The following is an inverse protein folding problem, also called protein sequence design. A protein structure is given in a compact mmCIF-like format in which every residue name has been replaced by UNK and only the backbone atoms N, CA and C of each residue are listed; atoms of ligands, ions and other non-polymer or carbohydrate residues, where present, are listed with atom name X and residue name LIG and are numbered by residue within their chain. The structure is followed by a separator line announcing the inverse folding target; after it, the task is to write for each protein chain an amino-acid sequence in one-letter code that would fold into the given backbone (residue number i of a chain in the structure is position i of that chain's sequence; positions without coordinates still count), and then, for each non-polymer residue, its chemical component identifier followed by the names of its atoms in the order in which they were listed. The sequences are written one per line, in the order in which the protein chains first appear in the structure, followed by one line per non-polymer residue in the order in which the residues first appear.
data_IF_368269854319
#
_entry.id   IF_368269854319
#
_cell.length_a   1.000
_cell.length_b   1.000
_cell.length_c   1.000
_cell.angle_alpha   90.00
_cell.angle_beta   90.00
_cell.angle_gamma   90.00
#
_symmetry.space_group_name_H-M   'P 1'
#
loop_
_entity.id
_entity.type
_entity.pdbx_description
1 polymer ?
#
# COMPACT_ATOMS: atom_id res chain seq x y z
N UNK A 1 27.45 7.94 -64.05
CA UNK A 1 27.60 7.17 -62.64
C UNK A 1 27.85 8.45 -61.57
N UNK A 2 27.01 8.90 -61.67
CA UNK A 2 27.25 10.15 -60.87
C UNK A 2 26.26 10.28 -59.40
N UNK A 3 25.28 9.83 -59.81
CA UNK A 3 23.82 9.57 -58.54
C UNK A 3 23.72 9.00 -57.54
N UNK A 4 24.46 7.66 -57.17
CA UNK A 4 24.45 6.68 -56.40
C UNK A 4 25.40 6.84 -55.30
N UNK A 5 26.29 7.70 -55.18
CA UNK A 5 27.06 8.05 -54.23
C UNK A 5 26.70 9.40 -53.30
N UNK A 6 25.58 9.92 -53.65
CA UNK A 6 25.22 11.11 -52.92
C UNK A 6 23.97 10.68 -51.96
N UNK A 7 23.62 9.82 -52.66
CA UNK A 7 22.44 8.55 -51.29
C UNK A 7 22.51 8.15 -50.54
N UNK A 8 24.22 7.39 -49.94
CA UNK A 8 24.41 6.85 -49.38
C UNK A 8 24.95 7.71 -48.63
N UNK A 9 25.65 8.48 -48.14
CA UNK A 9 26.51 9.83 -47.15
C UNK A 9 24.68 10.87 -46.53
N UNK A 10 23.57 10.28 -47.28
CA UNK A 10 22.47 10.91 -46.54
C UNK A 10 21.70 10.16 -45.51
N UNK A 11 21.76 9.15 -45.97
CA UNK A 11 21.25 7.67 -45.10
C UNK A 11 22.20 7.59 -44.03
N UNK A 12 23.44 7.23 -43.99
CA UNK A 12 24.55 7.51 -42.41
C UNK A 12 24.20 8.98 -41.53
N UNK A 13 24.16 10.08 -42.58
CA UNK A 13 24.09 11.06 -41.61
C UNK A 13 22.76 11.08 -40.99
N UNK A 14 21.55 10.81 -41.36
CA UNK A 14 20.26 10.20 -40.67
C UNK A 14 20.39 9.49 -39.84
N UNK A 15 20.86 8.63 -39.85
CA UNK A 15 20.98 7.68 -39.01
C UNK A 15 21.41 8.05 -37.86
N UNK A 16 22.72 8.80 -37.90
CA UNK A 16 23.67 9.73 -36.66
C UNK A 16 22.51 10.62 -36.45
N UNK A 17 22.16 11.67 -36.94
CA UNK A 17 21.77 12.44 -36.58
C UNK A 17 19.91 11.94 -35.52
N UNK A 18 19.78 10.54 -35.97
CA UNK A 18 18.65 10.63 -35.21
C UNK A 18 18.82 9.49 -33.92
N UNK A 19 20.46 8.97 -34.18
CA UNK A 19 21.13 8.44 -32.70
C UNK A 19 21.24 9.00 -31.81
N UNK A 20 22.43 10.62 -32.11
CA UNK A 20 22.91 11.20 -31.33
C UNK A 20 21.77 12.11 -30.19
N UNK A 21 20.90 12.51 -30.96
CA UNK A 21 19.66 13.44 -29.40
C UNK A 21 19.86 14.50 -30.04
N UNK A 22 18.66 15.39 -30.08
CA UNK A 22 18.49 17.40 -30.41
C UNK A 22 19.43 17.68 -29.37
N UNK A 23 20.27 17.48 -27.97
CA UNK A 23 21.25 18.46 -27.12
C UNK A 23 22.44 18.47 -27.89
N UNK A 24 22.82 17.53 -28.70
CA UNK A 24 24.50 17.54 -28.71
C UNK A 24 24.73 18.00 -30.19
N UNK A 25 24.20 18.34 -31.14
CA UNK A 25 24.64 18.73 -32.50
C UNK A 25 25.31 19.91 -32.62
N UNK A 26 26.63 19.87 -33.05
CA UNK A 26 27.33 21.01 -33.31
C UNK A 26 26.64 22.15 -34.44
N UNK A 27 26.69 23.33 -34.30
CA UNK A 27 26.01 24.12 -35.46
C UNK A 27 25.73 23.50 -36.96
N UNK A 28 24.25 23.77 -37.48
CA UNK A 28 24.28 22.33 -38.79
C UNK A 28 25.56 23.40 -39.87
N UNK A 29 25.95 22.82 -40.22
CA UNK A 29 26.91 23.09 -41.53
C UNK A 29 25.80 22.90 -42.79
N UNK A 30 24.19 22.57 -42.62
CA UNK A 30 23.62 22.58 -43.47
C UNK A 30 22.77 23.77 -43.55
N UNK A 31 22.60 24.02 -44.96
CA UNK A 31 22.05 24.94 -45.88
C UNK A 31 20.12 25.15 -45.25
N UNK A 32 19.43 26.43 -44.90
CA UNK A 32 18.30 26.39 -44.41
C UNK A 32 17.32 25.92 -45.09
N UNK A 33 17.53 25.17 -46.06
CA UNK A 33 16.39 23.92 -46.94
C UNK A 33 16.65 22.68 -46.53
N UNK A 34 18.01 22.43 -46.19
CA UNK A 34 18.78 21.15 -45.79
C UNK A 34 18.03 20.94 -44.54
N UNK A 35 18.08 22.21 -43.61
CA UNK A 35 17.82 21.94 -42.39
C UNK A 35 16.19 21.78 -42.16
N UNK A 36 15.43 22.33 -43.47
CA UNK A 36 13.99 22.36 -43.41
C UNK A 36 13.22 20.81 -43.52
N UNK A 37 14.29 20.32 -44.42
CA UNK A 37 14.08 19.01 -45.20
C UNK A 37 14.44 17.79 -43.85
N UNK A 38 15.23 18.05 -43.14
CA UNK A 38 15.71 17.63 -41.92
C UNK A 38 14.88 17.42 -41.20
N UNK A 39 14.38 18.06 -40.64
CA UNK A 39 12.96 18.75 -39.81
C UNK A 39 11.45 18.41 -39.99
N UNK A 40 11.27 18.37 -41.35
CA UNK A 40 10.55 17.66 -41.44
C UNK A 40 10.20 15.96 -41.77
N UNK A 41 11.48 15.75 -42.30
CA UNK A 41 11.60 13.87 -42.45
C UNK A 41 11.77 13.75 -40.67
N UNK A 42 12.21 14.21 -39.90
CA UNK A 42 12.27 14.08 -38.13
C UNK A 42 10.88 14.00 -38.23
N UNK A 43 9.86 14.70 -38.05
CA UNK A 43 8.30 15.18 -37.62
C UNK A 43 7.65 14.29 -38.58
N UNK A 44 8.26 13.64 -39.61
CA UNK A 44 7.29 12.77 -40.36
C UNK A 44 7.44 11.13 -39.45
N UNK A 45 8.63 10.84 -39.20
CA UNK A 45 9.16 9.84 -38.53
C UNK A 45 9.21 9.96 -36.87
N UNK A 46 8.11 10.86 -36.71
CA UNK A 46 7.62 10.77 -34.92
C UNK A 46 6.33 9.47 -34.94
N UNK A 47 6.40 8.14 -34.47
CA UNK A 47 5.24 7.45 -34.10
C UNK A 47 3.90 7.94 -34.32
N UNK A 48 3.38 8.18 -35.32
CA UNK A 48 2.26 8.51 -35.07
C UNK A 48 1.59 7.06 -34.71
N UNK A 49 1.33 7.51 -33.31
CA UNK A 49 0.49 6.40 -32.46
C UNK A 49 -0.89 6.44 -33.12
N UNK A 50 -1.19 5.36 -34.39
CA UNK A 50 -2.59 5.39 -34.71
C UNK A 50 -3.38 4.87 -34.51
N UNK A 51 -4.80 5.03 -33.97
CA UNK A 51 -5.97 5.15 -33.64
C UNK A 51 -5.76 3.39 -33.14
N UNK A 52 -5.33 3.05 -34.26
CA UNK A 52 -5.22 1.00 -34.13
C UNK A 52 -4.48 1.04 -33.10
N UNK A 53 -2.92 1.40 -33.11
CA UNK A 53 -2.02 0.60 -32.48
C UNK A 53 -2.42 1.23 -30.48
N UNK A 54 -3.38 2.43 -30.25
CA UNK A 54 -4.03 2.43 -28.98
C UNK A 54 -5.08 2.49 -28.96
N UNK A 55 -5.86 1.41 -29.47
CA UNK A 55 -6.78 0.79 -29.18
C UNK A 55 -6.50 -0.75 -28.75
N UNK A 56 -5.60 -0.92 -29.44
CA UNK A 56 -4.79 -2.27 -29.04
C UNK A 56 -4.12 -1.93 -28.00
N UNK A 57 -3.13 -1.24 -27.56
CA UNK A 57 -2.60 -0.73 -26.10
C UNK A 57 -3.79 -0.72 -24.84
N UNK A 58 -4.79 -0.16 -25.09
CA UNK A 58 -5.83 -0.09 -24.52
C UNK A 58 -7.01 -1.38 -24.05
N UNK A 59 -6.73 -2.66 -25.16
CA UNK A 59 -7.05 -3.63 -25.16
C UNK A 59 -6.63 -4.71 -23.80
N UNK A 60 -4.87 -4.74 -24.57
CA UNK A 60 -4.04 -5.27 -23.65
C UNK A 60 -3.63 -5.03 -22.46
N UNK A 61 -3.91 -3.55 -22.22
CA UNK A 61 -3.96 -3.13 -20.75
C UNK A 61 -5.34 -3.68 -19.99
N UNK A 62 -6.74 -3.75 -20.27
CA UNK A 62 -7.49 -3.98 -20.16
C UNK A 62 -7.48 -5.63 -19.81
N UNK A 63 -6.92 -6.54 -20.77
CA UNK A 63 -7.06 -7.42 -20.39
C UNK A 63 -5.61 -8.16 -19.50
N UNK A 64 -4.72 -7.38 -19.59
CA UNK A 64 -3.96 -7.60 -17.90
C UNK A 64 -4.40 -7.50 -16.70
N UNK A 65 -5.41 -6.32 -16.91
CA UNK A 65 -5.93 -5.78 -15.08
C UNK A 65 -6.93 -7.00 -15.14
N UNK A 66 -7.87 -7.95 -16.11
CA UNK A 66 -9.09 -8.54 -15.59
C UNK A 66 -8.38 -9.84 -15.31
N UNK A 67 -6.63 -9.89 -16.05
CA UNK A 67 -6.20 -11.26 -15.61
C UNK A 67 -5.68 -11.50 -14.17
N UNK A 68 -5.41 -10.10 -13.80
CA UNK A 68 -4.75 -9.74 -12.27
C UNK A 68 -6.07 -10.12 -12.01
N UNK A 69 -7.19 -9.51 -11.81
CA UNK A 69 -8.51 -9.54 -11.05
C UNK A 69 -8.60 -11.17 -10.69
N UNK A 70 -8.81 -11.72 -12.25
CA UNK A 70 -9.63 -13.24 -12.17
C UNK A 70 -8.05 -14.15 -11.56
N UNK A 71 -6.59 -13.92 -12.04
CA UNK A 71 -5.68 -14.71 -11.33
C UNK A 71 -5.30 -14.51 -10.07
N UNK A 72 -6.00 -13.67 -9.31
CA UNK A 72 -5.78 -13.46 -8.05
C UNK A 72 -5.24 -14.21 -7.22
N UNK A 73 -5.65 -15.01 -6.54
CA UNK A 73 -5.66 -16.43 -5.89
C UNK A 73 -4.54 -17.08 -6.55
N UNK A 74 -4.32 -17.00 -7.33
CA UNK A 74 -2.50 -17.68 -7.97
C UNK A 74 -1.58 -16.36 -7.70
N UNK A 75 -1.71 -15.35 -8.14
CA UNK A 75 -0.96 -14.40 -8.13
C UNK A 75 -0.42 -13.72 -7.31
N UNK A 76 -1.66 -13.55 -6.38
CA UNK A 76 -1.59 -12.84 -4.85
C UNK A 76 -0.54 -13.75 -3.74
N UNK A 77 -0.45 -14.74 -3.68
CA UNK A 77 0.55 -15.88 -3.14
C UNK A 77 1.44 -15.08 -3.35
N UNK A 78 1.92 -15.57 -4.47
CA UNK A 78 3.09 -14.82 -5.13
C UNK A 78 4.18 -13.63 -4.97
N UNK A 79 3.25 -12.78 -5.24
CA UNK A 79 3.53 -11.38 -4.90
C UNK A 79 4.06 -11.24 -3.50
N UNK A 80 2.81 -11.53 -2.35
CA UNK A 80 3.42 -11.65 -0.99
C UNK A 80 4.47 -12.60 -0.54
N UNK A 81 4.63 -13.45 -1.18
CA UNK A 81 5.99 -14.58 -0.95
C UNK A 81 7.24 -14.03 -1.20
N UNK A 82 7.08 -13.52 -2.58
CA UNK A 82 8.36 -12.47 -2.93
C UNK A 82 8.50 -10.88 -1.87
N UNK A 83 7.64 -10.40 -1.91
CA UNK A 83 7.86 -9.16 -0.63
C UNK A 83 8.38 -9.52 0.45
N UNK A 84 7.78 -10.63 1.00
CA UNK A 84 8.15 -11.86 2.57
C UNK A 84 9.62 -11.72 2.31
N UNK A 85 10.38 -12.31 1.26
CA UNK A 85 11.29 -12.53 0.70
C UNK A 85 12.70 -11.44 0.68
N UNK A 86 11.76 -10.68 0.10
CA UNK A 86 12.80 -9.14 0.29
C UNK A 86 12.91 -8.81 1.54
N UNK A 87 11.89 -8.46 2.51
CA UNK A 87 11.62 -8.46 3.89
C UNK A 87 12.80 -9.34 4.74
N UNK A 88 12.80 -10.26 4.94
CA UNK A 88 13.35 -11.30 5.40
C UNK A 88 14.61 -11.96 5.20
N UNK A 89 15.41 -11.29 3.82
CA UNK A 89 16.47 -11.37 3.33
C UNK A 89 17.99 -11.00 3.85
N UNK A 90 17.48 -10.02 4.67
CA UNK A 90 18.71 -9.35 5.55
C UNK A 90 18.74 -10.42 7.18
N UNK A 91 17.87 -11.28 7.34
CA UNK A 91 17.76 -11.93 8.41
C UNK A 91 18.54 -13.10 7.97
N UNK A 92 18.34 -14.01 6.50
CA UNK A 92 18.81 -15.08 6.33
C UNK A 92 20.66 -14.80 5.62
N UNK A 93 20.67 -13.52 5.43
CA UNK A 93 22.11 -13.18 5.60
C UNK A 93 22.78 -12.63 6.73
N UNK A 94 22.28 -12.39 8.02
CA UNK A 94 22.82 -12.46 9.10
C UNK A 94 23.68 -13.73 9.71
N UNK A 95 22.30 -14.96 8.99
CA UNK A 95 22.39 -16.07 9.80
C UNK A 95 23.66 -16.79 8.84
N UNK A 96 23.92 -16.27 7.82
CA UNK A 96 25.27 -16.65 6.73
C UNK A 96 26.37 -16.58 7.28
N UNK A 97 26.24 -15.29 8.04
CA UNK A 97 27.47 -14.72 8.52
C UNK A 97 27.80 -15.47 9.35
N UNK A 98 26.64 -16.13 10.69
CA UNK A 98 27.62 -17.02 11.35
C UNK A 98 27.90 -18.65 10.65
N UNK A 99 28.17 -19.01 9.33
CA UNK A 99 28.25 -20.59 8.58
C UNK A 99 27.27 -21.42 8.37
N UNK A 100 26.12 -20.51 8.60
CA UNK A 100 25.10 -21.37 8.06
C UNK A 100 24.89 -21.68 6.55
N UNK A 101 24.34 -22.45 6.05
CA UNK A 101 24.11 -22.58 4.79
C UNK A 101 22.82 -22.46 4.15
N UNK A 102 22.63 -21.28 3.40
CA UNK A 102 20.90 -20.69 2.74
C UNK A 102 19.73 -21.30 2.80
N UNK A 103 19.78 -22.65 2.76
CA UNK A 103 18.98 -23.56 2.89
C UNK A 103 18.38 -23.44 4.47
N UNK A 104 18.69 -23.95 5.52
CA UNK A 104 19.25 -23.56 6.51
C UNK A 104 18.91 -22.08 7.11
N UNK A 105 19.06 -21.33 6.59
CA UNK A 105 18.88 -19.94 7.61
C UNK A 105 17.32 -19.41 7.54
N UNK A 106 17.30 -19.80 5.48
CA UNK A 106 15.45 -19.50 5.29
C UNK A 106 15.11 -20.39 6.13
N UNK A 107 15.09 -21.67 6.57
CA UNK A 107 13.79 -22.07 7.34
C UNK A 107 13.67 -21.88 8.80
N UNK A 108 14.87 -21.38 9.41
CA UNK A 108 14.91 -20.97 10.39
C UNK A 108 14.26 -19.45 10.79
N UNK A 109 14.28 -19.03 9.79
CA UNK A 109 14.11 -17.33 9.40
C UNK A 109 12.30 -17.38 9.16
N UNK A 110 12.28 -18.41 8.51
CA UNK A 110 10.80 -18.17 8.02
C UNK A 110 9.97 -19.39 9.03
N UNK A 111 10.22 -20.39 9.60
CA UNK A 111 9.80 -20.93 10.84
C UNK A 111 9.33 -20.18 11.51
N UNK A 112 10.66 -19.39 12.49
CA UNK A 112 10.48 -18.50 13.06
C UNK A 112 9.38 -17.45 13.07
N UNK A 113 9.52 -17.08 11.96
CA UNK A 113 8.44 -15.96 11.64
C UNK A 113 6.77 -16.60 11.47
N UNK A 114 6.70 -17.63 11.37
CA UNK A 114 5.58 -18.53 11.62
C UNK A 114 5.28 -18.86 13.39
N UNK A 115 6.66 -19.19 14.08
CA UNK A 115 6.11 -19.27 14.91
C UNK A 115 5.86 -17.96 15.99
N UNK A 116 6.78 -16.99 15.64
CA UNK A 116 6.27 -15.97 15.98
C UNK A 116 4.62 -15.20 16.06
N UNK A 117 4.48 -15.49 14.44
CA UNK A 117 3.14 -15.35 14.19
C UNK A 117 1.91 -15.65 15.30
N UNK A 118 2.22 -17.39 15.02
CA UNK A 118 1.51 -18.33 16.00
C UNK A 118 1.61 -18.03 17.38
N UNK A 119 2.03 -17.58 17.95
CA UNK A 119 2.24 -17.31 19.42
C UNK A 119 1.13 -15.99 19.19
N UNK A 120 1.44 -14.93 18.38
CA UNK A 120 0.90 -13.59 19.10
C UNK A 120 -0.74 -14.14 18.37
N UNK A 121 -0.93 -14.85 17.22
CA UNK A 121 -2.71 -15.58 17.05
C UNK A 121 -2.70 -15.81 18.44
N UNK A 122 -2.45 -16.88 19.06
CA UNK A 122 -2.94 -17.51 20.03
C UNK A 122 -2.96 -16.50 21.00
N UNK A 123 -1.87 -15.72 21.56
CA UNK A 123 -2.22 -14.84 22.92
C UNK A 123 -3.33 -13.73 22.75
N UNK A 124 -3.29 -13.98 21.40
CA UNK A 124 -4.87 -12.40 21.23
C UNK A 124 -5.97 -13.29 20.58
N UNK A 125 -6.04 -14.44 20.84
CA UNK A 125 -7.43 -15.40 20.46
C UNK A 125 -8.48 -15.11 21.20
N UNK A 126 -8.11 -15.07 22.53
CA UNK A 126 -8.94 -14.62 23.47
C UNK A 126 -9.48 -13.77 24.00
N UNK A 127 -8.55 -12.76 24.14
CA UNK A 127 -8.99 -11.14 23.86
C UNK A 127 -9.86 -10.38 23.05
N UNK A 128 -9.42 -11.28 21.44
CA UNK A 128 -10.14 -11.00 20.72
C UNK A 128 -11.54 -11.41 20.11
N UNK A 129 -11.87 -12.88 20.86
CA UNK A 129 -12.92 -13.11 20.96
C UNK A 129 -13.95 -12.30 21.89
N UNK A 130 -13.91 -12.25 22.78
CA UNK A 130 -14.19 -11.43 24.22
C UNK A 130 -14.39 -10.28 23.48
N UNK A 131 -13.91 -9.46 23.00
CA UNK A 131 -14.77 -8.18 22.18
C UNK A 131 -15.36 -8.36 20.93
N UNK A 132 -15.08 -9.18 20.18
CA UNK A 132 -15.80 -10.20 19.26
C UNK A 132 -17.34 -10.19 19.93
N UNK A 133 -17.74 -10.96 20.62
CA UNK A 133 -18.96 -11.12 21.27
C UNK A 133 -19.57 -10.38 21.88
N UNK A 134 -19.06 -9.11 22.43
CA UNK A 134 -19.29 -7.90 23.10
C UNK A 134 -19.53 -6.37 21.75
N UNK A 135 -19.09 -6.67 20.52
CA UNK A 135 -19.08 -6.07 19.57
C UNK A 135 -20.42 -5.47 19.53
N UNK A 136 -21.30 -6.36 19.16
CA UNK A 136 -23.16 -5.94 19.31
C UNK A 136 -23.84 -4.82 20.22
N UNK A 137 -23.24 -5.29 21.63
CA UNK A 137 -23.57 -4.70 22.86
C UNK A 137 -22.93 -3.11 22.94
N UNK A 138 -21.57 -3.15 22.43
CA UNK A 138 -20.45 -2.40 22.61
C UNK A 138 -21.58 -0.91 21.11
N UNK A 139 -21.70 -1.23 20.05
CA UNK A 139 -22.04 -0.63 19.41
C UNK A 139 -23.67 0.31 19.69
N UNK A 140 -24.48 -0.76 20.32
CA UNK A 140 -25.64 -0.16 20.96
C UNK A 140 -25.72 0.92 22.56
N UNK A 141 -24.44 0.66 22.73
CA UNK A 141 -24.19 1.17 24.46
C UNK A 141 -23.53 2.69 23.70
N UNK A 142 -22.91 2.86 22.66
CA UNK A 142 -22.32 3.97 21.77
C UNK A 142 -23.59 4.85 21.54
N UNK A 143 -24.64 4.40 20.73
CA UNK A 143 -25.69 4.90 20.00
C UNK A 143 -26.44 5.28 21.49
N UNK A 144 -26.51 4.75 22.61
CA UNK A 144 -27.53 5.73 23.85
C UNK A 144 -26.69 6.23 24.30
N UNK A 145 -25.33 6.36 24.21
CA UNK A 145 -24.64 7.60 25.02
C UNK A 145 -24.66 8.71 24.31
N UNK A 146 -24.36 8.31 23.12
CA UNK A 146 -24.56 9.65 21.77
C UNK A 146 -26.20 9.96 21.88
N UNK A 147 -26.91 9.25 22.06
CA UNK A 147 -28.43 10.32 22.08
C UNK A 147 -28.85 11.02 23.94
N UNK A 148 -27.88 10.73 24.46
CA UNK A 148 -27.76 11.14 25.74
C UNK A 148 -27.54 12.20 25.75
N UNK A 149 -25.96 12.54 25.02
CA UNK A 149 -25.23 14.00 24.80
C UNK A 149 -26.05 14.66 23.78
N UNK A 150 -27.19 13.96 22.68
CA UNK A 150 -27.86 15.12 21.81
C UNK A 150 -28.47 15.67 22.54
N UNK A 151 -29.57 14.85 23.71
CA UNK A 151 -30.06 15.25 24.34
C UNK A 151 -30.14 15.94 25.04
N UNK A 152 -28.83 16.32 25.91
CA UNK A 152 -28.14 16.95 26.90
C UNK A 152 -28.08 18.73 25.37
N UNK A 153 -27.62 18.46 24.30
CA UNK A 153 -27.22 19.80 23.54
C UNK A 153 -29.09 19.90 22.85
N UNK A 154 -29.76 19.19 23.01
CA UNK A 154 -31.35 19.58 22.75
C UNK A 154 -31.89 19.97 23.60
N UNK A 155 -31.58 19.72 24.93
CA UNK A 155 -32.02 20.60 26.11
C UNK A 155 -31.71 21.65 26.34
N UNK A 156 -30.63 22.02 25.79
CA UNK A 156 -29.55 23.64 26.09
C UNK A 156 -30.95 24.33 24.62
N UNK A 157 -30.38 23.84 23.53
CA UNK A 157 -31.20 24.44 22.68
C UNK A 157 -32.93 25.25 22.33
N UNK A 158 -33.56 23.25 23.54
CA UNK A 158 -34.92 23.89 23.97
C UNK A 158 -35.39 25.01 25.01
N UNK A 159 -34.32 24.87 25.79
CA UNK A 159 -33.60 25.81 27.08
C UNK A 159 -33.83 27.23 26.39
N UNK A 160 -32.83 27.59 25.86
CA UNK A 160 -32.77 28.56 24.41
C UNK A 160 -33.89 28.96 23.58
N UNK A 161 -34.93 27.66 22.68
CA UNK A 161 -35.60 28.07 22.42
C UNK A 161 -37.05 28.34 23.38
N UNK A 162 -37.12 27.89 24.46
CA UNK A 162 -38.18 28.38 25.55
C UNK A 162 -37.95 29.86 25.81
N UNK A 163 -36.41 30.26 26.39
CA UNK A 163 -36.58 31.79 26.65
C UNK A 163 -37.23 31.91 25.08
N UNK A 164 -36.80 32.03 24.11
CA UNK A 164 -37.15 32.76 22.88
C UNK A 164 -38.87 32.49 22.60
N UNK A 165 -39.45 31.41 23.23
CA UNK A 165 -40.77 30.97 23.22
C UNK A 165 -41.70 31.22 24.03
N UNK A 166 -41.17 32.03 24.96
CA UNK A 166 -42.00 33.04 25.94
C UNK A 166 -42.04 34.22 26.08
N UNK A 167 -40.71 34.45 24.51
CA UNK A 167 -40.90 35.92 23.85
C UNK A 167 -42.07 35.50 22.86
N UNK A 168 -42.35 34.67 22.46
CA UNK A 168 -42.54 34.98 20.82
C UNK A 168 -44.17 33.36 20.69
N UNK A 169 -44.80 33.55 21.96
CA UNK A 169 -46.41 32.67 21.73
C UNK A 169 -46.53 31.72 21.04
N UNK A 170 -45.95 30.11 21.31
CA UNK A 170 -47.31 29.05 20.49
C UNK A 170 -46.67 28.39 20.00
N UNK A 171 -46.74 26.86 19.99
CA UNK A 171 -47.46 25.74 18.91
C UNK A 171 -46.03 24.44 19.13
N UNK A 172 -47.05 23.27 19.46
CA UNK A 172 -46.68 22.15 19.60
C UNK A 172 -46.36 21.32 18.70
N UNK A 173 -45.07 20.87 18.84
CA UNK A 173 -44.52 19.90 17.44
C UNK A 173 -44.23 18.22 17.87
N UNK A 174 -44.93 17.78 17.48
CA UNK A 174 -45.03 16.45 17.10
C UNK A 174 -43.59 15.44 17.23
N UNK A 175 -43.36 14.43 17.84
CA UNK A 175 -42.48 13.74 17.73
C UNK A 175 -42.55 12.33 16.49
N UNK A 176 -41.20 12.24 15.94
CA UNK A 176 -41.44 11.35 14.66
C UNK A 176 -40.92 10.46 15.24
N UNK A 177 -41.60 9.32 14.36
CA UNK A 177 -41.31 7.94 14.99
C UNK A 177 -39.89 6.94 14.38
N UNK A 178 -39.78 6.12 15.72
CA UNK A 178 -38.20 5.80 15.39
C UNK A 178 -37.75 4.91 14.09
N UNK A 179 -37.06 4.81 13.48
CA UNK A 179 -36.57 4.01 12.33
C UNK A 179 -36.55 2.46 12.97
N UNK A 180 -36.81 1.75 12.51
CA UNK A 180 -36.93 0.61 12.07
C UNK A 180 -34.91 0.11 12.32
N UNK A 181 -35.04 -0.92 13.27
CA UNK A 181 -33.79 -1.65 13.38
C UNK A 181 -32.60 -2.63 12.30
N UNK A 182 -32.24 -2.17 11.64
CA UNK A 182 -31.34 -3.26 10.77
C UNK A 182 -30.99 -4.02 11.10
N UNK A 183 -31.15 -5.31 10.08
CA UNK A 183 -31.06 -6.64 10.45
C UNK A 183 -29.51 -7.09 10.89
N UNK A 184 -29.61 -7.64 11.87
CA UNK A 184 -28.14 -8.19 11.77
C UNK A 184 -27.56 -9.26 11.37
N UNK A 185 -26.72 -8.46 10.47
CA UNK A 185 -26.30 -8.87 9.16
C UNK A 185 -24.98 -10.22 9.58
N UNK A 186 -24.69 -11.43 9.44
CA UNK A 186 -23.58 -12.37 10.10
C UNK A 186 -22.37 -12.32 9.77
N UNK A 187 -21.52 -10.44 10.06
CA UNK A 187 -20.59 -9.99 9.42
C UNK A 187 -19.64 -11.20 10.07
N UNK A 188 -19.41 -11.51 11.14
CA UNK A 188 -18.37 -12.28 12.17
C UNK A 188 -18.47 -13.46 11.47
N UNK A 189 -19.76 -14.10 11.45
CA UNK A 189 -19.80 -15.30 10.86
C UNK A 189 -19.32 -15.35 9.37
N UNK A 190 -19.05 -14.55 8.34
CA UNK A 190 -18.25 -14.22 7.34
C UNK A 190 -16.64 -13.91 7.72
N UNK A 191 -16.65 -13.10 8.63
CA UNK A 191 -15.33 -13.21 8.92
C UNK A 191 -14.47 -13.95 9.06
N UNK A 192 -14.82 -14.99 10.31
CA UNK A 192 -14.59 -16.39 10.96
C UNK A 192 -15.22 -17.66 10.03
N UNK A 193 -15.83 -17.58 8.89
CA UNK A 193 -16.20 -19.16 8.04
C UNK A 193 -14.95 -19.55 7.08
N UNK A 194 -14.46 -18.29 7.07
CA UNK A 194 -13.00 -18.16 6.07
C UNK A 194 -11.58 -18.68 6.14
N UNK A 195 -11.86 -19.31 7.77
CA UNK A 195 -10.35 -19.52 8.13
C UNK A 195 -10.40 -21.26 7.61
N UNK A 196 -11.10 -22.10 6.91
CA UNK A 196 -10.49 -23.36 6.12
C UNK A 196 -10.06 -22.96 4.84
N UNK A 197 -10.48 -21.89 4.36
CA UNK A 197 -10.17 -21.25 2.93
C UNK A 197 -8.75 -20.73 2.78
N UNK A 198 -8.38 -19.72 4.29
CA UNK A 198 -7.07 -18.94 4.45
C UNK A 198 -5.94 -20.17 4.52
N UNK A 199 -6.02 -21.43 4.88
CA UNK A 199 -4.63 -22.39 5.56
C UNK A 199 -4.01 -22.43 4.08
N UNK A 200 -4.52 -23.04 2.87
CA UNK A 200 -3.95 -23.38 1.98
C UNK A 200 -2.64 -22.44 1.43
N UNK A 201 -3.89 -21.14 1.08
CA UNK A 201 -2.74 -20.22 0.65
C UNK A 201 -2.22 -19.52 1.92
N UNK A 202 -1.95 -19.52 2.85
CA UNK A 202 -0.48 -19.16 3.60
C UNK A 202 0.18 -20.47 3.93
N UNK A 203 0.22 -21.56 3.95
CA UNK A 203 1.23 -22.85 3.27
C UNK A 203 1.57 -22.35 1.73
N UNK A 204 1.02 -22.23 0.99
CA UNK A 204 1.38 -21.58 -0.02
C UNK A 204 2.69 -20.92 -0.33
N UNK A 205 2.47 -19.22 0.70
CA UNK A 205 2.90 -18.44 0.78
C UNK A 205 4.13 -18.58 2.08
N UNK A 206 4.31 -19.70 2.54
CA UNK A 206 5.08 -20.50 3.49
C UNK A 206 6.47 -20.40 2.97
N UNK A 207 5.32 -21.81 2.06
CA UNK A 207 6.46 -22.73 0.93
C UNK A 207 7.41 -21.72 -0.32
N UNK A 208 6.67 -20.73 -0.62
CA UNK A 208 7.33 -19.75 -1.55
C UNK A 208 8.04 -18.93 -1.02
N UNK A 209 8.35 -18.49 -0.15
CA UNK A 209 8.99 -17.25 0.63
C UNK A 209 10.38 -18.38 0.95
N UNK A 210 10.11 -19.55 1.69
CA UNK A 210 11.18 -20.25 1.94
C UNK A 210 11.73 -20.82 0.86
N UNK A 211 11.43 -21.04 -0.28
CA UNK A 211 11.94 -21.77 -1.80
C UNK A 211 12.76 -20.77 -2.81
N UNK A 212 12.14 -19.20 -2.45
CA UNK A 212 13.00 -18.06 -3.30
C UNK A 212 13.89 -17.39 -1.84
N UNK A 213 13.95 -17.76 -0.71
CA UNK A 213 15.23 -17.33 0.29
C UNK A 213 15.81 -18.36 -0.01
N UNK A 214 15.52 -19.66 0.14
CA UNK A 214 16.81 -20.68 0.19
C UNK A 214 17.20 -21.52 -1.51
N UNK A 215 16.53 -20.94 -3.24
CA UNK A 215 17.04 -20.45 -3.94
C UNK A 215 18.30 -19.31 -3.61
N UNK A 216 18.26 -17.95 -3.06
CA UNK A 216 19.40 -16.94 -2.85
C UNK A 216 19.03 -16.41 -4.14
N UNK A 217 20.42 -16.12 -4.75
CA UNK A 217 20.40 -15.59 -6.60
C UNK A 217 20.24 -15.93 -6.97
N UNK A 218 19.88 -17.49 -7.42
CA UNK A 218 19.93 -18.68 -8.19
C UNK A 218 18.84 -18.76 -9.37
N UNK A 219 17.94 -17.82 -8.87
CA UNK A 219 16.40 -17.82 -9.42
C UNK A 219 16.90 -16.42 -10.53
N UNK A 220 17.01 -15.39 -10.11
CA UNK A 220 17.29 -14.38 -10.50
C UNK A 220 18.42 -14.69 -11.69
N UNK A 221 19.71 -15.00 -11.17
CA UNK A 221 20.83 -15.71 -12.33
C UNK A 221 19.92 -16.59 -14.12
N UNK A 222 19.05 -17.69 -13.37
CA UNK A 222 18.71 -18.53 -14.18
C UNK A 222 17.46 -17.42 -15.34
N UNK A 223 16.85 -16.45 -14.53
CA UNK A 223 15.98 -15.64 -15.10
C UNK A 223 16.79 -14.77 -16.03
N UNK A 224 17.38 -13.88 -15.55
CA UNK A 224 18.88 -13.48 -16.66
C UNK A 224 19.62 -14.23 -17.76
N UNK A 225 20.14 -15.65 -17.89
CA UNK A 225 19.73 -16.42 -18.64
C UNK A 225 19.02 -16.48 -20.20
N UNK A 226 17.77 -16.56 -19.75
CA UNK A 226 16.76 -16.74 -20.34
C UNK A 226 16.04 -15.40 -21.20
N UNK A 227 16.84 -14.18 -20.82
CA UNK A 227 17.18 -12.81 -21.50
C UNK A 227 17.67 -13.15 -22.49
N UNK A 228 17.26 -12.50 -24.05
CA UNK A 228 18.02 -12.44 -25.11
C UNK A 228 19.09 -11.44 -24.95
N UNK A 229 20.50 -12.19 -25.88
CA UNK A 229 22.01 -11.74 -26.12
C UNK A 229 21.67 -10.40 -26.44
N UNK A 230 21.90 -8.96 -25.55
CA UNK A 230 22.05 -7.93 -26.29
C UNK A 230 23.22 -7.08 -25.34
N UNK A 231 23.30 -6.14 -26.30
CA UNK A 231 23.92 -5.08 -25.26
C UNK A 231 23.72 -4.38 -23.88
N UNK A 232 22.33 -4.44 -23.83
CA UNK A 232 21.41 -3.78 -22.45
C UNK A 232 21.42 -4.69 -21.56
N UNK A 233 22.21 -6.05 -20.99
CA UNK A 233 21.92 -6.89 -20.33
C UNK A 233 22.34 -5.92 -18.62
N UNK A 234 23.01 -5.26 -18.65
CA UNK A 234 22.59 -4.52 -17.07
C UNK A 234 21.55 -3.81 -16.67
N UNK A 235 20.54 -3.63 -17.88
CA UNK A 235 19.59 -2.74 -17.47
C UNK A 235 18.52 -3.82 -17.14
N UNK A 236 18.07 -4.60 -17.34
CA UNK A 236 17.26 -5.41 -16.43
C UNK A 236 17.85 -6.03 -14.46
N UNK A 237 19.24 -6.00 -14.82
CA UNK A 237 19.94 -6.14 -13.71
C UNK A 237 19.83 -5.28 -12.63
N UNK A 238 19.82 -4.09 -12.95
CA UNK A 238 19.92 -2.50 -12.33
C UNK A 238 18.42 -2.70 -11.91
N UNK A 239 17.75 -2.77 -12.71
CA UNK A 239 15.98 -2.88 -12.46
C UNK A 239 16.05 -3.43 -11.07
N UNK A 240 16.02 -4.90 -11.32
CA UNK A 240 15.84 -5.57 -10.53
C UNK A 240 16.81 -5.34 -9.01
N UNK A 241 17.96 -5.41 -9.16
CA UNK A 241 18.80 -5.03 -8.13
C UNK A 241 18.03 -3.87 -7.09
N UNK A 242 17.53 -2.50 -7.81
CA UNK A 242 16.87 -1.27 -7.25
C UNK A 242 15.34 -1.99 -6.54
N UNK A 243 14.33 -2.54 -7.47
CA UNK A 243 13.79 -2.99 -6.78
C UNK A 243 13.84 -3.88 -5.20
N UNK A 244 14.44 -4.69 -5.46
CA UNK A 244 14.63 -5.64 -4.51
C UNK A 244 15.11 -4.51 -3.10
N UNK A 245 16.71 -3.95 -3.44
CA UNK A 245 16.55 -2.57 -2.89
C UNK A 245 15.72 -1.69 -1.88
N UNK A 246 14.98 -1.18 -3.01
CA UNK A 246 13.74 0.00 -2.46
C UNK A 246 13.12 -0.81 -1.26
N UNK A 247 12.36 -1.78 -2.21
CA UNK A 247 11.06 -2.48 -1.50
C UNK A 247 12.11 -2.94 -0.25
N UNK A 248 12.88 -3.75 -0.24
CA UNK A 248 13.10 -4.55 0.92
C UNK A 248 13.44 -3.18 2.46
N UNK A 249 13.91 -2.43 2.10
CA UNK A 249 14.03 -1.32 2.64
C UNK A 249 13.06 -0.67 3.37
N UNK A 250 11.78 0.00 2.16
CA UNK A 250 10.53 -0.19 2.68
C UNK A 250 10.03 -0.90 3.70
N UNK A 251 9.66 -2.26 3.26
CA UNK A 251 8.86 -3.00 4.19
C UNK A 251 9.68 -3.16 5.87
N UNK A 252 11.04 -3.34 5.32
CA UNK A 252 11.38 -3.11 7.00
C UNK A 252 11.26 -1.58 7.84
N UNK A 253 11.43 -0.56 7.50
CA UNK A 253 11.41 0.29 7.74
C UNK A 253 9.94 0.28 8.36
N UNK A 254 9.06 0.22 7.20
CA UNK A 254 7.56 -0.08 7.71
C UNK A 254 7.01 -0.83 8.69
N UNK A 255 7.28 -2.37 8.58
CA UNK A 255 7.66 -3.23 9.99
C UNK A 255 8.30 -2.68 11.35
N UNK A 256 8.93 -1.72 10.94
CA UNK A 256 10.13 -1.55 12.27
C UNK A 256 9.03 0.00 13.37
N UNK A 257 8.31 1.04 12.11
CA UNK A 257 7.49 1.84 12.17
C UNK A 257 6.26 1.45 13.11
N UNK A 258 5.14 0.40 12.40
CA UNK A 258 4.22 -0.32 12.41
C UNK A 258 4.79 -1.33 14.26
N UNK A 259 5.17 -1.58 13.96
CA UNK A 259 5.64 -2.51 15.79
C UNK A 259 6.36 -1.39 16.46
N UNK A 260 6.53 -0.32 16.35
CA UNK A 260 6.79 0.98 17.15
C UNK A 260 5.95 1.38 17.54
N UNK A 261 4.51 1.91 16.45
CA UNK A 261 3.43 2.53 16.83
C UNK A 261 2.63 1.28 17.61
N UNK A 262 2.91 0.38 17.55
CA UNK A 262 1.96 -0.53 17.99
C UNK A 262 2.53 -0.35 20.03
N UNK A 263 3.69 -0.78 19.55
CA UNK A 263 4.36 -0.88 21.13
C UNK A 263 4.17 0.12 22.07
N UNK A 264 4.37 1.57 21.60
CA UNK A 264 3.67 2.61 22.14
C UNK A 264 2.51 2.65 22.42
N UNK A 265 1.23 2.38 21.50
CA UNK A 265 -0.07 2.30 21.66
C UNK A 265 -0.30 1.29 22.94
N UNK A 266 0.36 0.32 22.98
CA UNK A 266 -0.26 -0.68 23.92
C UNK A 266 0.39 -0.33 25.11
N UNK A 267 1.64 0.12 25.24
CA UNK A 267 2.40 1.24 26.18
C UNK A 267 1.28 2.05 27.02
N UNK A 268 0.78 3.10 26.34
CA UNK A 268 0.36 4.02 26.73
C UNK A 268 -1.06 3.50 26.90
N UNK A 269 -2.07 3.02 26.11
CA UNK A 269 -3.37 2.37 26.70
C UNK A 269 -3.46 1.47 28.29
N UNK A 270 -2.26 0.61 28.50
CA UNK A 270 -1.59 -0.03 29.41
C UNK A 270 -2.06 0.65 30.69
N UNK A 271 -1.13 2.10 30.35
CA UNK A 271 -0.75 3.32 31.60
C UNK A 271 -2.53 3.74 31.67
N UNK A 272 -3.01 3.89 30.78
CA UNK A 272 -4.28 4.99 30.98
C UNK A 272 -5.74 3.81 31.35
N UNK A 273 -5.39 2.27 31.53
CA UNK A 273 -5.93 1.11 32.29
C UNK A 273 -6.91 0.79 31.27
N UNK A 274 -6.95 0.90 30.31
CA UNK A 274 -7.42 0.07 29.12
C UNK A 274 -7.37 -1.31 29.43
N UNK A 275 -8.46 -2.45 28.85
CA UNK A 275 -8.33 -3.42 29.04
C UNK A 275 -7.72 -4.03 28.07
N UNK A 276 -7.10 -5.17 27.97
CA UNK A 276 -6.21 -6.02 26.90
C UNK A 276 -5.49 -5.02 25.74
N UNK A 277 -4.96 -3.88 26.54
CA UNK A 277 -3.92 -2.81 25.81
C UNK A 277 -3.15 -3.51 25.18
N UNK A 278 -2.42 -5.04 24.70
CA UNK A 278 -1.49 -5.07 24.18
C UNK A 278 -2.38 -5.91 22.64
N UNK A 279 -3.83 -6.48 22.74
CA UNK A 279 -4.91 -6.28 21.71
C UNK A 279 -4.68 -5.06 20.84
N UNK A 280 -5.28 -4.35 21.45
CA UNK A 280 -5.29 -2.60 20.92
C UNK A 280 -4.04 -1.94 20.23
N UNK A 281 -2.66 -2.77 21.06
CA UNK A 281 -1.39 -2.04 20.03
C UNK A 281 -1.47 -2.64 18.88
N UNK A 282 -1.61 -4.18 19.17
CA UNK A 282 -0.97 -4.75 18.11
C UNK A 282 -2.11 -4.57 16.75
N UNK A 283 -3.79 -4.37 17.80
CA UNK A 283 -4.32 -4.20 15.99
C UNK A 283 -4.00 -2.79 15.53
N UNK A 284 -3.79 -1.48 16.42
CA UNK A 284 -3.23 -0.30 15.74
C UNK A 284 -1.70 -0.50 14.74
N UNK A 285 -0.70 -1.25 15.37
CA UNK A 285 0.82 -1.75 14.49
C UNK A 285 -0.22 -2.07 13.21
N UNK A 286 -1.09 -3.38 13.21
CA UNK A 286 -1.11 -3.90 12.15
C UNK A 286 -2.41 -3.09 11.01
N UNK A 287 -3.31 -2.65 11.32
CA UNK A 287 -3.90 -1.52 10.52
C UNK A 287 -3.12 -0.47 10.23
N UNK A 288 -2.28 0.15 10.48
CA UNK A 288 -1.37 1.08 10.37
C UNK A 288 -0.54 1.04 9.42
N UNK A 289 -0.34 -0.12 8.42
CA UNK A 289 0.44 -0.89 7.49
C UNK A 289 -0.13 -0.35 6.46
N UNK A 290 -1.55 -0.06 5.99
CA UNK A 290 -2.49 0.55 5.44
C UNK A 290 -2.50 2.05 5.62
N UNK A 291 -1.84 3.33 5.10
CA UNK A 291 -1.58 4.38 4.75
C UNK A 291 -3.22 5.29 5.24
N UNK A 292 -3.41 5.74 6.20
CA UNK A 292 -4.51 6.85 6.43
C UNK A 292 -5.49 6.21 6.61
N UNK A 293 -5.97 4.58 5.89
CA UNK A 293 -7.05 3.88 6.33
C UNK A 293 -6.92 3.18 7.83
N UNK A 294 -5.82 2.60 7.91
CA UNK A 294 -4.84 2.41 9.13
C UNK A 294 -5.35 2.67 10.39
N UNK A 295 -4.64 4.16 10.52
CA UNK A 295 -4.79 4.82 11.53
C UNK A 295 -6.30 5.43 11.74
N UNK A 296 -7.38 5.83 10.66
CA UNK A 296 -8.69 6.18 10.54
C UNK A 296 -9.29 4.98 11.86
N UNK A 297 -9.14 3.81 11.06
CA UNK A 297 -10.11 2.52 11.45
C UNK A 297 -10.01 2.20 12.75
N UNK A 298 -8.33 2.24 13.19
CA UNK A 298 -8.05 2.31 14.26
C UNK A 298 -8.72 3.07 15.41
N UNK A 299 -8.90 4.34 15.32
CA UNK A 299 -9.26 5.60 16.12
C UNK A 299 -10.77 5.22 16.23
N UNK A 300 -11.31 4.87 15.17
CA UNK A 300 -12.98 4.78 15.30
C UNK A 300 -13.48 3.42 16.13
N UNK A 301 -12.36 2.40 16.09
CA UNK A 301 -12.34 1.02 16.89
C UNK A 301 -12.20 1.19 18.20
N UNK A 302 -11.02 2.31 18.80
CA UNK A 302 -10.71 2.33 20.19
C UNK A 302 -11.83 3.81 20.63
N UNK A 303 -12.70 4.32 19.81
CA UNK A 303 -13.16 4.72 20.76
C UNK A 303 -14.70 4.20 20.86
N UNK A 304 -14.90 3.38 19.94
CA UNK A 304 -16.30 2.19 20.23
C UNK A 304 -15.47 1.43 21.34
N UNK A 305 -14.79 1.11 21.83
CA UNK A 305 -14.23 0.14 22.71
C UNK A 305 -14.22 0.70 24.12
N UNK A 306 -13.17 2.49 23.98
CA UNK A 306 -12.95 3.00 25.11
C UNK A 306 -14.54 3.38 25.75
N UNK A 307 -15.73 3.64 25.53
CA UNK A 307 -16.88 4.29 25.15
C UNK A 307 -17.57 2.78 25.99
N UNK A 308 -17.26 1.71 25.93
CA UNK A 308 -17.81 0.92 26.06
C UNK A 308 -16.85 0.10 27.78
N UNK A 309 -15.90 0.68 27.68
CA UNK A 309 -15.32 0.28 29.13
C UNK A 309 -15.10 1.34 30.09
N UNK A 310 -15.31 2.65 29.82
CA UNK A 310 -14.67 3.64 30.79
C UNK A 310 -16.78 4.35 30.76
N UNK A 311 -16.67 4.54 32.18
CA UNK A 311 -18.29 5.17 32.49
C UNK A 311 -18.15 6.86 32.31
N UNK A 312 -17.36 7.17 32.12
CA UNK A 312 -16.95 8.89 32.16
C UNK A 312 -16.34 9.15 30.28
N UNK A 313 -17.03 9.97 29.94
CA UNK A 313 -16.94 10.43 28.40
C UNK A 313 -15.30 10.84 28.40
N UNK A 314 -14.43 12.06 29.48
CA UNK A 314 -13.43 11.93 29.74
C UNK A 314 -12.47 11.02 29.94
N UNK A 315 -12.43 10.20 30.18
CA UNK A 315 -11.71 8.83 30.57
C UNK A 315 -11.86 8.19 29.17
N UNK A 316 -12.81 8.02 28.72
CA UNK A 316 -13.16 7.13 27.13
C UNK A 316 -12.41 8.39 26.04
N UNK A 317 -12.65 9.51 25.94
CA UNK A 317 -11.65 10.21 24.83
C UNK A 317 -10.48 10.03 25.19
N UNK A 318 -9.69 9.97 26.45
CA UNK A 318 -8.11 9.60 26.64
C UNK A 318 -7.57 8.32 25.18
N UNK A 319 -8.54 7.80 25.86
CA UNK A 319 -8.20 6.48 25.27
C UNK A 319 -7.60 6.63 22.99
N UNK A 320 -8.67 7.24 22.37
CA UNK A 320 -8.39 7.78 21.28
C UNK A 320 -7.74 8.84 21.27
N UNK A 321 -7.33 9.74 21.69
CA UNK A 321 -6.44 10.58 21.86
C UNK A 321 -5.15 10.41 22.00
N UNK A 322 -4.93 9.48 23.01
CA UNK A 322 -3.17 9.03 22.62
C UNK A 322 -3.04 8.26 22.10
N UNK A 323 -3.92 7.44 21.35
CA UNK A 323 -3.43 7.06 19.99
C UNK A 323 -3.25 8.02 18.81
N UNK A 324 -4.31 9.03 19.17
CA UNK A 324 -4.01 10.20 17.88
C UNK A 324 -3.00 11.04 17.98
N UNK A 325 -2.32 11.16 19.22
CA UNK A 325 -1.17 12.01 19.22
C UNK A 325 -0.07 10.72 19.25
N UNK A 326 -0.14 9.96 19.50
CA UNK A 326 1.01 8.85 19.02
C UNK A 326 1.02 8.71 17.36
N UNK A 327 -0.15 8.75 16.13
CA UNK A 327 -0.01 8.68 15.08
C UNK A 327 0.61 9.94 14.54
N UNK A 328 -0.06 11.30 15.51
CA UNK A 328 0.89 12.44 14.80
C UNK A 328 2.29 12.09 14.82
N UNK A 329 2.76 11.88 15.80
CA UNK A 329 4.28 11.94 15.99
C UNK A 329 5.06 11.20 15.36
N UNK A 330 4.01 9.81 15.12
CA UNK A 330 4.50 9.01 14.30
C UNK A 330 4.96 9.42 12.99
N UNK A 331 3.59 9.81 11.93
CA UNK A 331 3.65 10.49 10.82
C UNK A 331 4.23 11.53 10.40
N UNK A 332 4.67 12.76 11.26
CA UNK A 332 5.09 13.88 11.16
C UNK A 332 6.14 13.93 11.58
N UNK A 333 6.85 12.89 12.30
CA UNK A 333 8.45 13.49 13.14
C UNK A 333 8.79 11.92 12.61
N UNK A 334 8.61 10.56 13.09
CA UNK A 334 9.43 9.07 13.32
C UNK A 334 9.08 8.63 11.47
N UNK A 335 8.33 8.96 10.82
CA UNK A 335 8.05 8.45 9.51
C UNK A 335 9.37 9.14 8.56
N UNK A 336 9.29 10.36 8.46
CA UNK A 336 10.27 11.36 8.01
C UNK A 336 11.47 10.75 8.39
N UNK A 337 11.77 11.11 9.59
CA UNK A 337 13.11 10.66 9.93
C UNK A 337 13.68 9.12 9.57
N UNK A 338 12.75 8.32 10.07
CA UNK A 338 12.94 7.09 8.92
C UNK A 338 13.15 6.56 7.84
N UNK A 339 11.81 6.94 7.01
CA UNK A 339 12.08 7.14 5.68
C UNK A 339 13.21 7.88 4.83
N UNK A 340 13.12 9.31 5.31
CA UNK A 340 13.81 10.11 4.28
C UNK A 340 13.17 10.79 3.30
N UNK A 341 13.88 11.50 2.26
CA UNK A 341 13.27 11.35 1.08
C UNK A 341 13.14 10.23 -0.17
N UNK A 342 13.24 9.00 0.67
CA UNK A 342 13.61 7.78 0.11
C UNK A 342 12.20 7.01 -0.63
N UNK A 343 11.22 7.85 -0.12
CA UNK A 343 10.00 7.73 -1.42
C UNK A 343 9.42 8.77 -2.11
N UNK A 344 9.67 8.80 -3.02
CA UNK A 344 9.44 9.75 -4.38
C UNK A 344 8.23 9.33 -5.10
N UNK A 345 7.28 9.05 -4.16
CA UNK A 345 5.59 8.69 -4.14
C UNK A 345 4.57 9.76 -4.17
N UNK A 346 4.59 10.72 -5.27
CA UNK A 346 3.28 11.56 -5.03
C UNK A 346 1.92 11.03 -4.11
N UNK A 347 1.66 11.49 -3.05
CA UNK A 347 0.63 11.58 -2.14
C UNK A 347 -0.91 11.17 -2.99
N UNK A 348 -1.26 12.02 -4.40
CA UNK A 348 -2.28 11.68 -4.73
C UNK A 348 -1.68 10.49 -5.25
N UNK A 349 -1.32 10.22 -6.33
CA UNK A 349 -0.48 8.46 -6.87
C UNK A 349 -0.61 7.54 -5.56
N UNK A 350 -0.20 7.78 -4.54
CA UNK A 350 -0.29 6.70 -3.95
C UNK A 350 -1.84 6.10 -3.39
N UNK A 351 -2.57 7.33 -3.08
CA UNK A 351 -4.08 7.26 -2.79
C UNK A 351 -4.38 6.15 -4.01
N UNK A 352 -4.43 7.03 -5.13
CA UNK A 352 -5.10 5.95 -6.35
C UNK A 352 -4.59 4.86 -6.63
N UNK A 353 -3.24 4.38 -5.77
CA UNK A 353 -2.68 2.95 -6.21
C UNK A 353 -3.50 2.29 -5.00
N UNK A 354 -3.62 2.71 -3.40
CA UNK A 354 -4.12 1.99 -3.07
C UNK A 354 -5.96 1.93 -3.16
N UNK A 355 -6.42 2.55 -3.11
CA UNK A 355 -7.80 2.56 -4.33
C UNK A 355 -7.75 1.28 -5.48
N UNK A 356 -6.73 1.40 -6.56
CA UNK A 356 -6.57 0.67 -7.60
C UNK A 356 -6.12 -0.51 -7.26
N UNK A 357 -5.24 -1.06 -6.52
CA UNK A 357 -4.60 -2.13 -5.81
C UNK A 357 -5.68 -2.96 -4.89
N UNK A 358 -6.92 -2.25 -4.24
CA UNK A 358 -7.39 -2.68 -3.01
C UNK A 358 -8.85 -3.08 -3.88
N UNK A 359 -8.96 -2.35 -5.08
CA UNK A 359 -10.07 -2.81 -6.39
C UNK A 359 -9.93 -3.96 -6.41
N UNK A 360 -8.73 -4.28 -7.11
CA UNK A 360 -8.35 -5.66 -7.65
C UNK A 360 -8.06 -6.41 -6.70
N UNK A 361 -7.29 -6.37 -5.66
CA UNK A 361 -7.37 -7.27 -4.53
C UNK A 361 -7.70 -7.54 -3.29
N UNK A 362 -8.49 -6.72 -3.02
CA UNK A 362 -9.46 -6.56 -1.90
C UNK A 362 -8.14 -5.82 -0.72
N UNK A 363 -8.49 -5.82 0.35
CA UNK A 363 -7.75 -5.74 1.40
C UNK A 363 -5.90 -6.26 1.25
N UNK A 364 -5.79 -6.99 1.01
CA UNK A 364 -4.23 -7.70 0.54
C UNK A 364 -3.57 -6.77 -0.57
N UNK A 365 -4.23 -6.12 -1.61
CA UNK A 365 -4.26 -5.69 -2.15
C UNK A 365 -3.79 -3.75 -1.80
N UNK A 366 -4.54 -3.20 -1.00
CA UNK A 366 -4.43 -2.43 0.05
C UNK A 366 -3.23 -2.21 0.66
N UNK A 367 -2.79 -3.25 1.29
CA UNK A 367 -2.09 -3.58 2.21
C UNK A 367 -0.46 -3.49 1.34
N UNK A 368 -0.51 -4.23 -0.51
CA UNK A 368 0.50 -4.49 -1.05
C UNK A 368 0.50 -3.11 -1.96
N UNK A 369 -0.36 -2.15 -1.89
CA UNK A 369 -0.69 -1.19 -2.85
C UNK A 369 0.93 -0.09 -2.79
N UNK A 370 1.79 0.43 -1.31
CA UNK A 370 2.77 1.42 -1.59
C UNK A 370 4.07 0.34 -2.28
N UNK A 371 4.35 -1.33 -1.71
CA UNK A 371 5.54 -1.82 -2.69
C UNK A 371 5.06 -2.06 -4.16
N UNK A 372 3.66 -2.10 -4.65
CA UNK A 372 3.40 -2.47 -5.78
C UNK A 372 3.64 -0.99 -6.34
N UNK A 373 3.36 0.37 -6.05
CA UNK A 373 3.51 1.56 -6.34
C UNK A 373 5.06 1.88 -6.53
N UNK A 374 5.67 1.53 -5.61
CA UNK A 374 7.59 1.60 -5.53
C UNK A 374 7.65 0.96 -7.02
N UNK A 375 7.28 -0.35 -7.13
CA UNK A 375 8.00 -1.19 -8.17
C UNK A 375 7.65 -0.40 -9.27
N UNK A 376 5.94 -0.40 -9.54
CA UNK A 376 5.86 0.16 -10.91
C UNK A 376 6.46 1.37 -10.90
N UNK A 377 7.30 2.61 -10.16
CA UNK A 377 7.73 3.44 -10.34
C UNK A 377 9.16 3.62 -11.00
N UNK A 378 9.31 2.69 -10.73
CA UNK A 378 11.08 2.18 -10.70
C UNK A 378 11.21 1.35 -12.19
N UNK A 379 10.47 0.88 -12.72
CA UNK A 379 10.13 0.10 -14.07
C UNK A 379 9.48 1.16 -15.27
N UNK A 380 8.51 2.15 -14.34
CA UNK A 380 8.60 3.81 -15.61
C UNK A 380 9.68 4.75 -15.35
N UNK A 381 10.61 4.88 -14.64
CA UNK A 381 12.14 6.05 -14.32
C UNK A 381 12.58 4.86 -15.58
N UNK A 382 12.87 3.62 -15.75
CA UNK A 382 13.96 3.36 -16.45
C UNK A 382 13.40 2.86 -18.05
N UNK A 383 12.47 2.41 -17.82
CA UNK A 383 11.66 2.77 -19.58
C UNK A 383 11.35 3.50 -20.20
N UNK A 384 11.90 4.08 -21.04
CA UNK A 384 11.75 5.57 -21.97
C UNK A 384 10.22 5.68 -22.43
N UNK A 385 9.71 4.79 -22.72
CA UNK A 385 8.09 5.09 -23.44
C UNK A 385 7.12 4.83 -22.16
N UNK A 386 7.89 4.91 -20.80
CA UNK A 386 7.10 5.25 -19.70
C UNK A 386 7.31 6.42 -18.72
N UNK A 387 8.56 7.11 -18.69
CA UNK A 387 8.79 8.50 -18.17
C UNK A 387 7.63 9.02 -17.95
N UNK A 388 6.93 9.38 -18.75
CA UNK A 388 5.95 10.72 -18.34
C UNK A 388 5.25 10.53 -17.44
N UNK A 389 4.96 8.84 -17.32
CA UNK A 389 3.84 8.28 -16.20
C UNK A 389 4.84 8.08 -14.76
N UNK A 390 6.39 7.56 -15.22
CA UNK A 390 7.34 7.48 -13.79
C UNK A 390 6.95 9.05 -12.66
N UNK A 391 7.71 10.30 -13.75
CA UNK A 391 7.15 11.28 -13.31
C UNK A 391 6.17 11.94 -12.80
N UNK A 392 4.45 11.22 -13.50
CA UNK A 392 3.34 11.43 -12.83
C UNK A 392 3.29 10.56 -11.20
N UNK A 393 3.90 9.70 -11.12
CA UNK A 393 4.02 8.84 -9.84
C UNK A 393 5.13 9.55 -9.04
N UNK A 394 5.79 10.52 -9.27
CA UNK A 394 6.96 11.09 -8.64
C UNK A 394 6.48 12.41 -7.91
N UNK A 395 7.26 13.09 -7.06
CA UNK A 395 6.91 14.36 -6.45
C UNK A 395 7.40 15.27 -7.06
#
# INVERSE_FOLDING_TARGET
MTGEVKGRGMRDTLEWAIRAGRNTLPRPVFGPAEARAVEEAVEETKPQITVAAASVAALALLALFYTLFVARALILPVVVAILLSFLLRPAVRLLRRMHLREPIGAAIVVLGGVAVMGTLILLLSAPARSWAERAPQALSDVERRLRKVTASIGRWEATAARVEQIASGGGTTRAAPAAPAAPRTPFLRRAFGGVASVFPVLISIVFLTYFLLASGDLFMRKMMRVLPHGAERDVPKRISEEIESSVSRYLRTAVLINVGLGLATWGALQMLGMPNAALWGTVAGLLNIVPYLGAMLTLVILVVASITVFDSLGQALLIPGAFLLLNILESNVITPALMGRQFPLNTVALFIGIMFWGFIWGIAGAILAVPMMVTLKILCDHIPALRPLGEFLGQ
#
